data_IF_952407497059
#
_entry.id   IF_952407497059
#
_cell.length_a   1.000
_cell.length_b   1.000
_cell.length_c   1.000
_cell.angle_alpha   90.00
_cell.angle_beta   90.00
_cell.angle_gamma   90.00
#
_symmetry.space_group_name_H-M   'P 1'
#
loop_
_entity.id
_entity.type
_entity.pdbx_description
1 polymer ?
#
# COMPACT_ATOMS: atom_id res chain seq x y z
N UNK A 1 15.40 -16.24 13.48
CA UNK A 1 15.06 -14.86 14.51
C UNK A 1 16.23 -14.13 15.35
N UNK A 2 15.80 -12.84 15.47
CA UNK A 2 16.75 -12.69 16.29
C UNK A 2 16.07 -12.61 18.11
N UNK A 3 17.45 -12.64 18.92
CA UNK A 3 17.12 -13.32 20.44
C UNK A 3 15.86 -12.46 21.44
N UNK A 4 15.16 -11.26 20.25
CA UNK A 4 14.68 -10.97 20.89
C UNK A 4 13.06 -10.75 19.68
N UNK A 5 12.81 -11.60 19.24
CA UNK A 5 12.07 -11.88 18.07
C UNK A 5 12.42 -10.88 16.64
N UNK A 6 12.88 -10.13 16.61
CA UNK A 6 12.97 -9.59 15.20
C UNK A 6 13.36 -10.33 14.22
N UNK A 7 12.49 -10.17 12.63
CA UNK A 7 12.87 -11.06 11.57
C UNK A 7 14.03 -10.02 10.53
N UNK A 8 13.90 -8.88 10.87
CA UNK A 8 14.82 -7.87 9.70
C UNK A 8 15.79 -7.47 10.71
N UNK A 9 16.79 -7.50 10.39
CA UNK A 9 18.14 -7.25 11.12
C UNK A 9 19.52 -6.86 10.56
N UNK A 10 20.56 -6.10 10.95
CA UNK A 10 21.91 -5.71 10.48
C UNK A 10 22.59 -7.02 10.91
N UNK A 11 23.84 -7.43 10.04
CA UNK A 11 24.77 -8.31 10.49
C UNK A 11 25.10 -8.36 12.31
N UNK A 12 25.14 -7.24 12.82
CA UNK A 12 24.95 -7.05 13.96
C UNK A 12 24.11 -7.40 14.92
N UNK A 13 22.84 -7.30 14.32
CA UNK A 13 21.64 -8.06 15.31
C UNK A 13 21.21 -6.69 15.40
N UNK A 14 21.55 -5.50 14.61
CA UNK A 14 20.68 -4.50 15.32
C UNK A 14 19.34 -3.95 14.27
N UNK A 15 18.89 -2.96 14.29
CA UNK A 15 17.39 -2.35 13.05
C UNK A 15 18.74 -1.27 12.51
N UNK A 16 17.77 -1.19 11.17
CA UNK A 16 18.12 -1.13 9.95
C UNK A 16 17.73 0.61 10.21
N UNK A 17 19.06 1.50 9.89
CA UNK A 17 18.50 2.84 10.06
C UNK A 17 17.31 3.58 8.93
N UNK A 18 16.66 4.46 9.16
CA UNK A 18 16.38 4.86 8.37
C UNK A 18 16.82 5.55 7.35
N UNK A 19 18.24 6.29 7.21
CA UNK A 19 18.73 6.51 6.07
C UNK A 19 19.57 4.72 5.27
N UNK A 20 19.79 3.74 5.91
CA UNK A 20 20.14 3.00 4.83
C UNK A 20 18.78 1.90 4.36
N UNK A 21 17.45 2.41 5.40
CA UNK A 21 16.42 1.89 3.83
C UNK A 21 15.97 2.84 2.70
N UNK A 22 16.31 4.20 3.25
CA UNK A 22 16.11 5.12 2.39
C UNK A 22 17.31 4.98 1.11
N UNK A 23 18.32 4.68 1.29
CA UNK A 23 19.57 4.03 0.14
C UNK A 23 19.18 3.28 -0.61
N UNK A 24 18.58 2.20 -0.15
CA UNK A 24 18.72 1.28 -0.85
C UNK A 24 17.12 1.10 -1.66
N UNK A 25 16.32 1.88 -0.59
CA UNK A 25 14.75 2.41 -2.06
C UNK A 25 15.02 3.18 -3.13
N UNK A 26 16.28 3.89 -3.12
CA UNK A 26 16.51 4.75 -3.90
C UNK A 26 17.27 4.35 -5.54
N UNK A 27 18.05 2.94 -5.19
CA UNK A 27 18.67 2.33 -6.01
C UNK A 27 17.80 0.96 -6.41
N UNK A 28 16.73 0.31 -5.55
CA UNK A 28 15.59 -0.51 -6.33
C UNK A 28 14.80 0.72 -7.06
N UNK A 29 14.48 2.37 -6.97
CA UNK A 29 13.82 2.77 -7.85
C UNK A 29 14.44 2.79 -9.29
N UNK A 30 15.69 3.06 -9.00
CA UNK A 30 16.52 3.33 -10.14
C UNK A 30 16.65 2.04 -11.03
N UNK A 31 16.21 0.54 -10.40
CA UNK A 31 16.45 -0.70 -11.36
C UNK A 31 14.76 -0.89 -11.84
N UNK A 32 14.33 -0.43 -11.01
CA UNK A 32 12.81 -0.93 -11.39
C UNK A 32 12.04 0.20 -12.56
N UNK A 33 12.39 1.37 -12.01
CA UNK A 33 11.74 2.62 -13.01
C UNK A 33 12.55 2.69 -14.44
N UNK A 34 11.55 3.11 -15.33
CA UNK A 34 12.18 4.50 -16.60
C UNK A 34 12.85 5.40 -15.47
N UNK A 35 13.89 6.44 -16.06
CA UNK A 35 14.24 7.32 -16.17
C UNK A 35 13.74 8.67 -15.60
N UNK A 36 12.66 8.88 -16.68
CA UNK A 36 11.51 9.85 -16.32
C UNK A 36 10.85 9.14 -15.40
N UNK A 37 9.97 8.10 -14.85
CA UNK A 37 9.83 8.17 -13.65
C UNK A 37 10.37 7.78 -12.33
N UNK A 38 11.60 7.36 -12.36
CA UNK A 38 12.64 7.62 -11.07
C UNK A 38 12.43 9.34 -10.88
N UNK A 39 12.54 10.10 -11.57
CA UNK A 39 12.90 11.76 -11.47
C UNK A 39 11.31 12.08 -10.82
N UNK A 40 10.14 11.39 -11.41
CA UNK A 40 8.61 11.60 -10.88
C UNK A 40 8.65 11.74 -9.25
N UNK A 41 7.65 12.14 -9.05
CA UNK A 41 7.08 11.86 -7.68
C UNK A 41 6.49 10.02 -7.27
N UNK A 42 6.59 9.25 -8.46
CA UNK A 42 5.96 8.07 -8.58
C UNK A 42 6.68 6.94 -7.42
N UNK A 43 6.38 6.47 -6.35
CA UNK A 43 6.93 5.64 -5.62
C UNK A 43 8.24 6.26 -4.52
N UNK A 44 8.16 7.36 -4.42
CA UNK A 44 9.11 8.47 -3.47
C UNK A 44 9.87 8.16 -2.57
N UNK A 45 8.64 7.63 -1.92
CA UNK A 45 9.13 7.02 -0.51
C UNK A 45 8.48 5.52 -0.33
N UNK A 46 9.64 4.34 0.49
CA UNK A 46 9.22 3.14 0.90
C UNK A 46 7.78 3.32 1.15
N UNK A 47 7.15 4.14 2.01
CA UNK A 47 5.62 4.25 2.39
C UNK A 47 4.30 4.64 1.48
N UNK A 48 4.52 5.39 0.26
CA UNK A 48 3.98 4.75 -1.21
C UNK A 48 4.06 3.97 -0.89
N UNK A 49 4.37 2.87 -0.99
CA UNK A 49 4.22 1.59 -1.16
C UNK A 49 2.89 0.77 -0.30
N UNK A 50 2.93 1.06 0.81
CA UNK A 50 1.81 1.09 1.78
C UNK A 50 0.24 2.10 0.82
N UNK A 51 0.53 2.94 0.41
CA UNK A 51 -0.60 3.77 -0.28
C UNK A 51 -0.58 3.00 -1.33
N UNK A 52 0.09 1.99 -2.35
CA UNK A 52 -0.32 1.45 -3.29
C UNK A 52 -1.37 -0.29 -2.85
N UNK A 53 -1.11 -0.67 -2.04
CA UNK A 53 -1.12 -1.42 -1.35
C UNK A 53 -2.79 -1.46 -1.09
N UNK A 54 -3.12 -0.81 -0.09
CA UNK A 54 -4.47 -0.27 0.23
C UNK A 54 -5.62 -0.14 -0.68
N UNK A 55 -4.87 0.68 -2.33
CA UNK A 55 -5.65 1.39 -2.90
C UNK A 55 -5.61 0.33 -4.08
N UNK A 56 -4.81 -0.56 -3.78
CA UNK A 56 -5.01 -2.01 -4.70
C UNK A 56 -6.44 -3.20 -3.81
N UNK A 57 -6.17 -3.15 -2.91
CA UNK A 57 -6.99 -3.72 -2.56
C UNK A 57 -8.55 -3.11 -2.51
N UNK A 58 -8.40 -2.21 -2.32
CA UNK A 58 -10.44 -0.85 -2.28
C UNK A 58 -10.81 -1.67 -4.19
N UNK A 59 -9.63 -1.34 -5.17
CA UNK A 59 -10.06 -1.27 -6.56
C UNK A 59 -10.23 -2.98 -6.57
N UNK A 60 -9.76 -3.92 -6.02
CA UNK A 60 -9.87 -5.03 -5.76
C UNK A 60 -11.68 -5.65 -5.60
N UNK A 61 -12.55 -4.87 -4.63
CA UNK A 61 -13.32 -4.86 -4.19
C UNK A 61 -13.72 -5.40 -2.71
N UNK A 62 -12.32 -5.44 -1.52
CA UNK A 62 -12.19 -5.59 -0.24
C UNK A 62 -13.06 -4.63 0.54
N UNK A 63 -13.39 -5.12 1.07
CA UNK A 63 -14.19 -4.49 2.17
C UNK A 63 -13.56 -3.12 2.93
N UNK A 64 -14.06 -2.04 3.08
CA UNK A 64 -13.49 -0.92 3.72
C UNK A 64 -12.92 -0.90 4.95
N UNK A 65 -13.79 -2.01 6.15
CA UNK A 65 -13.44 -2.19 7.41
C UNK A 65 -12.29 -3.58 7.49
N UNK A 66 -12.60 -4.33 6.29
CA UNK A 66 -11.13 -5.15 6.81
C UNK A 66 -10.10 -4.60 5.45
N UNK A 67 -9.83 -4.00 4.76
CA UNK A 67 -8.72 -3.10 4.19
C UNK A 67 -8.12 -2.03 5.43
N UNK A 68 -8.97 -1.45 6.49
CA UNK A 68 -8.53 -0.53 7.01
C UNK A 68 -7.79 -1.20 8.50
N UNK A 69 -8.65 -2.68 8.60
CA UNK A 69 -7.59 -3.57 10.16
C UNK A 69 -6.40 -3.96 9.55
N UNK A 70 -6.48 -4.57 8.58
CA UNK A 70 -4.92 -4.66 7.47
C UNK A 70 -4.12 -4.13 7.61
N UNK A 71 -4.60 -2.97 7.45
CA UNK A 71 -3.49 -1.38 7.43
C UNK A 71 -3.47 -1.52 8.36
N UNK A 72 -4.25 -1.60 9.69
CA UNK A 72 -3.60 -1.45 11.38
C UNK A 72 -4.27 0.52 11.73
N UNK A 73 -5.24 0.60 10.62
CA UNK A 73 -6.00 2.13 10.99
C UNK A 73 -7.31 1.88 11.01
N UNK A 74 -7.90 3.28 11.75
CA UNK A 74 -9.51 3.51 11.46
C UNK A 74 -9.83 3.24 10.17
N UNK A 75 -11.50 3.22 9.78
CA UNK A 75 -12.24 3.36 8.81
C UNK A 75 -12.35 4.18 8.47
N UNK A 76 -12.43 5.61 9.55
CA UNK A 76 -12.18 7.11 9.31
C UNK A 76 -11.13 7.35 8.51
N UNK A 77 -9.54 6.95 8.78
CA UNK A 77 -8.73 7.42 8.11
C UNK A 77 -8.79 6.81 6.57
N UNK A 78 -9.31 5.55 6.42
CA UNK A 78 -9.55 5.31 5.34
C UNK A 78 -10.05 5.65 4.08
N UNK A 79 -11.47 6.33 5.15
CA UNK A 79 -12.31 7.10 3.79
C UNK A 79 -11.71 8.27 3.58
N UNK A 80 -11.00 9.27 4.47
CA UNK A 80 -10.31 10.57 4.30
C UNK A 80 -9.54 10.27 3.04
N UNK A 81 -8.53 9.32 3.43
CA UNK A 81 -7.53 9.29 2.40
C UNK A 81 -7.52 8.70 1.17
N UNK A 82 -8.37 7.99 1.18
CA UNK A 82 -8.59 6.67 -0.41
C UNK A 82 -10.16 6.89 -1.02
N UNK A 83 -10.98 7.62 -0.06
CA UNK A 83 -12.27 7.51 -1.06
C UNK A 83 -12.22 7.80 -2.60
N UNK A 84 -11.00 8.50 -3.16
CA UNK A 84 -10.60 9.00 -4.74
C UNK A 84 -10.40 7.84 -5.23
N UNK A 85 -10.03 6.78 -4.44
CA UNK A 85 -9.53 5.14 -5.47
C UNK A 85 -10.83 4.69 -5.56
N UNK A 86 -11.87 5.00 -4.67
CA UNK A 86 -13.36 4.12 -4.63
C UNK A 86 -13.96 4.78 -5.94
N UNK A 87 -13.70 6.12 -6.45
CA UNK A 87 -14.11 7.05 -8.00
C UNK A 87 -13.68 6.03 -8.84
N UNK A 88 -14.77 5.45 -9.46
CA UNK A 88 -14.82 4.95 -10.71
C UNK A 88 -15.21 3.77 -11.13
N UNK A 89 -16.05 3.11 -9.62
CA UNK A 89 -16.33 1.73 -9.19
C UNK A 89 -18.07 1.83 -9.13
N UNK A 90 -18.48 2.91 -9.61
CA UNK A 90 -20.56 2.69 -9.64
C UNK A 90 -20.41 1.88 -10.85
N UNK A 91 -19.59 1.18 -11.74
CA UNK A 91 -20.20 0.46 -12.50
C UNK A 91 -20.31 -1.26 -12.02
N UNK A 92 -18.93 -1.38 -11.44
CA UNK A 92 -18.78 -2.31 -10.68
C UNK A 92 -19.85 -2.56 -9.41
N UNK A 93 -19.83 -1.66 -8.73
CA UNK A 93 -20.75 -1.48 -7.53
C UNK A 93 -22.08 -2.10 -8.08
N UNK A 94 -22.83 -1.47 -8.82
CA UNK A 94 -24.26 -1.80 -9.60
C UNK A 94 -24.63 -3.15 -10.00
N UNK A 95 -23.32 -3.68 -11.01
CA UNK A 95 -23.34 -4.78 -11.63
C UNK A 95 -23.39 -6.07 -10.33
N UNK A 96 -22.71 -6.05 -9.32
CA UNK A 96 -22.68 -6.32 -8.31
C UNK A 96 -24.24 -6.40 -7.97
N UNK A 97 -24.74 -5.16 -7.54
CA UNK A 97 -26.39 -5.09 -6.61
C UNK A 97 -27.28 -5.99 -7.78
N UNK A 98 -26.67 -5.76 -9.03
CA UNK A 98 -27.87 -6.20 -10.08
C UNK A 98 -27.81 -7.94 -10.02
N UNK A 99 -26.19 -8.86 -9.98
CA UNK A 99 -26.44 -9.68 -9.84
C UNK A 99 -27.14 -10.73 -8.05
N UNK A 100 -26.89 -9.65 -7.31
CA UNK A 100 -27.56 -10.13 -6.31
C UNK A 100 -29.27 -9.68 -6.02
N UNK A 101 -29.76 -9.25 -6.82
CA UNK A 101 -30.97 -8.69 -6.85
C UNK A 101 -31.77 -10.04 -8.26
N UNK A 102 -31.30 -10.96 -8.56
CA UNK A 102 -31.28 -11.87 -9.46
C UNK A 102 -31.28 -13.06 -9.06
N UNK A 103 -30.63 -12.88 -8.01
CA UNK A 103 -30.91 -14.33 -7.13
C UNK A 103 -31.76 -14.49 -6.12
#
# INVERSE_FOLDING_TARGET
MADDGRLFRTRTGEVFSGSTISKVWKAARAFALTPDQVVSPLAARPYDLRHAAVSLWLNAGVHAPEAAERAGHGVDVLLKVYAKCIDGQREVANGRILEALSQ
#
